data_IF_331963025740
#
_entry.id   IF_331963025740
#
_cell.length_a   1.000
_cell.length_b   1.000
_cell.length_c   1.000
_cell.angle_alpha   90.00
_cell.angle_beta   90.00
_cell.angle_gamma   90.00
#
_symmetry.space_group_name_H-M   'P 1'
#
loop_
_entity.id
_entity.type
_entity.pdbx_description
1 polymer ?
#
# COMPACT_ATOMS: atom_id res chain seq x y z
N UNK A 1 -26.45 -20.74 -13.00
CA UNK A 1 -26.24 -19.77 -13.70
C UNK A 1 -25.29 -18.39 -13.55
N UNK A 2 -24.42 -18.88 -14.75
CA UNK A 2 -23.14 -17.49 -14.75
C UNK A 2 -23.71 -15.88 -13.92
N UNK A 3 -22.28 -15.49 -13.10
CA UNK A 3 -22.99 -14.02 -12.94
C UNK A 3 -22.40 -13.41 -13.77
N UNK A 4 -23.33 -12.58 -14.13
CA UNK A 4 -22.81 -11.74 -15.74
C UNK A 4 -22.31 -10.61 -14.83
N UNK A 5 -21.23 -9.69 -14.86
CA UNK A 5 -20.47 -8.46 -14.70
C UNK A 5 -21.72 -7.55 -14.03
N UNK A 6 -22.37 -7.09 -15.49
CA UNK A 6 -23.35 -6.49 -15.25
C UNK A 6 -24.77 -6.57 -13.72
N UNK A 7 -25.31 -7.69 -13.64
CA UNK A 7 -26.24 -8.05 -12.96
C UNK A 7 -25.22 -7.71 -11.05
N UNK A 8 -23.98 -8.49 -10.95
CA UNK A 8 -23.66 -7.86 -10.17
C UNK A 8 -23.49 -6.63 -9.94
N UNK A 9 -22.63 -6.06 -10.92
CA UNK A 9 -22.60 -4.85 -10.43
C UNK A 9 -24.04 -3.61 -9.80
N UNK A 10 -24.78 -3.92 -10.67
CA UNK A 10 -26.48 -3.77 -10.41
C UNK A 10 -26.37 -4.26 -9.00
N UNK A 11 -26.25 -4.86 -8.14
CA UNK A 11 -26.98 -5.18 -6.68
C UNK A 11 -25.67 -4.34 -6.14
N UNK A 12 -24.30 -4.28 -6.39
CA UNK A 12 -23.42 -3.35 -5.38
C UNK A 12 -23.72 -1.82 -5.99
N UNK A 13 -24.30 -1.33 -7.04
CA UNK A 13 -25.11 0.13 -7.01
C UNK A 13 -25.56 0.06 -6.25
N UNK A 14 -26.83 -0.89 -6.27
CA UNK A 14 -27.89 -0.29 -5.17
C UNK A 14 -27.45 -0.31 -3.34
N UNK A 15 -27.09 -1.21 -3.17
CA UNK A 15 -26.07 -1.17 -1.81
C UNK A 15 -25.56 0.32 -1.68
N UNK A 16 -24.78 0.73 -2.64
CA UNK A 16 -23.53 1.49 -2.37
C UNK A 16 -24.20 2.98 -2.93
N UNK A 17 -25.31 3.44 -2.83
CA UNK A 17 -25.78 4.76 -3.45
C UNK A 17 -24.69 5.99 -3.42
N UNK A 18 -24.35 6.70 -4.23
CA UNK A 18 -23.41 7.35 -3.66
C UNK A 18 -22.23 7.76 -3.24
N UNK A 19 -21.76 6.51 -3.84
CA UNK A 19 -20.34 5.80 -3.38
C UNK A 19 -19.57 5.64 -4.76
N UNK A 20 -19.10 6.26 -4.94
CA UNK A 20 -18.39 5.94 -6.53
C UNK A 20 -17.55 5.22 -6.67
N UNK A 21 -15.95 5.43 -5.02
CA UNK A 21 -14.80 5.40 -5.52
C UNK A 21 -15.04 3.55 -5.06
N UNK A 22 -16.48 3.19 -4.27
CA UNK A 22 -16.91 1.54 -4.18
C UNK A 22 -17.36 1.00 -5.12
N UNK A 23 -18.33 1.75 -5.99
CA UNK A 23 -18.55 0.77 -7.09
C UNK A 23 -17.49 0.48 -8.22
N UNK A 24 -16.17 1.67 -8.34
CA UNK A 24 -15.51 1.59 -9.11
C UNK A 24 -14.54 0.23 -8.71
N UNK A 25 -14.18 0.11 -7.56
CA UNK A 25 -13.20 -0.11 -7.08
C UNK A 25 -13.08 -1.96 -7.43
N UNK A 26 -14.40 -1.89 -7.19
CA UNK A 26 -15.72 -3.45 -7.03
C UNK A 26 -15.47 -3.63 -8.57
N UNK A 27 -15.98 -2.90 -9.13
CA UNK A 27 -16.00 -3.12 -10.84
C UNK A 27 -15.04 -3.24 -11.38
N UNK A 28 -13.54 -3.16 -11.37
CA UNK A 28 -12.23 -3.72 -11.44
C UNK A 28 -11.64 -4.41 -11.05
N UNK A 29 -12.32 -5.30 -10.20
CA UNK A 29 -11.73 -6.03 -9.72
C UNK A 29 -12.04 -7.43 -10.07
N UNK A 30 -13.73 -7.24 -10.24
CA UNK A 30 -15.08 -8.35 -10.78
C UNK A 30 -15.14 -8.49 -12.54
N UNK A 31 -13.98 -7.73 -13.07
CA UNK A 31 -13.98 -8.30 -14.66
C UNK A 31 -12.64 -8.75 -14.66
N UNK A 32 -11.86 -8.86 -13.69
CA UNK A 32 -11.07 -10.18 -13.66
C UNK A 32 -11.62 -11.69 -12.86
N UNK A 33 -12.06 -11.13 -12.03
CA UNK A 33 -12.27 -12.47 -11.13
C UNK A 33 -14.01 -12.77 -11.78
N UNK A 34 -14.89 -12.78 -12.56
CA UNK A 34 -16.33 -13.04 -13.33
C UNK A 34 -15.81 -14.28 -13.57
N UNK A 35 -15.05 -13.59 -14.46
CA UNK A 35 -14.15 -14.92 -15.68
C UNK A 35 -13.81 -16.05 -14.99
N UNK A 36 -12.90 -15.75 -14.18
CA UNK A 36 -11.86 -16.69 -13.62
C UNK A 36 -13.18 -17.71 -12.49
N UNK A 37 -14.17 -17.07 -11.88
CA UNK A 37 -15.28 -17.67 -11.00
C UNK A 37 -16.18 -18.51 -12.38
N UNK A 38 -16.82 -18.60 -13.31
CA UNK A 38 -17.65 -18.78 -14.25
C UNK A 38 -16.73 -20.44 -14.85
N UNK A 39 -15.50 -20.48 -14.68
CA UNK A 39 -14.72 -21.49 -14.74
C UNK A 39 -14.19 -22.41 -13.54
N UNK A 40 -15.04 -21.96 -12.40
CA UNK A 40 -14.34 -22.60 -11.25
C UNK A 40 -15.86 -23.57 -10.63
N UNK A 41 -16.03 -24.56 -10.84
CA UNK A 41 -17.37 -25.16 -9.90
C UNK A 41 -17.72 -25.01 -8.72
N UNK A 42 -16.15 -24.92 -7.56
CA UNK A 42 -16.33 -24.75 -6.60
C UNK A 42 -17.03 -23.58 -5.75
N UNK A 43 -17.23 -22.36 -6.76
CA UNK A 43 -17.47 -21.29 -6.32
C UNK A 43 -18.99 -20.82 -6.66
N UNK A 44 -19.37 -21.52 -7.54
CA UNK A 44 -20.84 -21.86 -8.01
C UNK A 44 -22.31 -21.14 -7.23
N UNK A 45 -22.72 -20.62 -6.99
CA UNK A 45 -23.80 -20.29 -6.42
C UNK A 45 -23.84 -19.51 -4.77
N UNK A 46 -22.32 -19.86 -4.65
CA UNK A 46 -22.41 -18.84 -3.24
C UNK A 46 -21.77 -17.76 -3.05
N UNK A 47 -22.29 -16.63 -3.96
CA UNK A 47 -22.63 -15.23 -3.70
C UNK A 47 -21.04 -14.95 -2.93
N UNK A 48 -19.85 -15.19 -3.60
CA UNK A 48 -18.71 -14.93 -2.96
C UNK A 48 -18.75 -13.38 -2.99
N UNK A 49 -18.41 -13.57 -4.33
CA UNK A 49 -17.71 -11.43 -4.47
C UNK A 49 -19.22 -10.86 -4.10
N UNK A 50 -20.68 -10.86 -3.69
CA UNK A 50 -21.24 -9.95 -3.17
C UNK A 50 -20.92 -10.14 -1.63
N UNK A 51 -20.64 -11.04 -0.96
CA UNK A 51 -20.38 -11.27 0.41
C UNK A 51 -18.89 -10.64 0.69
N UNK A 52 -18.09 -10.88 -0.06
CA UNK A 52 -16.68 -9.80 0.03
C UNK A 52 -17.00 -7.99 -0.14
N UNK A 53 -17.93 -7.82 -0.94
CA UNK A 53 -17.98 -7.05 -2.07
C UNK A 53 -18.65 -5.76 -0.25
N UNK A 54 -18.93 -6.59 0.71
CA UNK A 54 -19.76 -6.01 1.56
C UNK A 54 -19.58 -6.24 2.59
N UNK A 55 -18.99 -4.66 3.21
CA UNK A 55 -18.13 -4.83 5.11
C UNK A 55 -18.62 -5.83 5.67
N UNK A 56 -18.11 -6.81 6.59
CA UNK A 56 -18.61 -7.20 7.84
C UNK A 56 -19.18 -6.23 8.37
N UNK A 57 -18.20 -4.83 9.16
CA UNK A 57 -19.29 -3.93 9.75
C UNK A 57 -18.61 -3.03 9.56
N UNK A 58 -19.49 -1.89 9.86
CA UNK A 58 -19.18 -0.22 9.13
C UNK A 58 -19.55 0.54 10.35
N UNK A 59 -18.47 0.93 11.13
CA UNK A 59 -18.42 2.13 12.32
C UNK A 59 -18.51 3.15 12.23
N UNK A 60 -19.18 4.08 12.70
CA UNK A 60 -18.89 5.49 12.46
C UNK A 60 -19.37 6.00 14.01
N UNK A 61 -18.29 6.85 14.51
CA UNK A 61 -18.47 7.73 15.57
C UNK A 61 -18.57 9.10 15.29
N UNK A 62 -18.53 9.92 16.40
CA UNK A 62 -18.38 11.55 16.74
C UNK A 62 -16.85 11.39 17.78
N UNK A 63 -16.01 12.01 17.17
CA UNK A 63 -14.86 12.56 17.48
C UNK A 63 -15.08 14.11 18.30
N UNK A 64 -15.22 14.46 19.27
CA UNK A 64 -15.13 15.83 19.94
C UNK A 64 -13.72 16.00 20.58
N UNK A 65 -13.38 16.98 20.54
CA UNK A 65 -11.44 17.41 20.97
C UNK A 65 -11.86 19.10 20.93
N UNK A 66 -10.93 19.44 21.93
CA UNK A 66 -10.91 21.06 22.25
C UNK A 66 -9.46 21.26 21.23
N UNK A 67 -9.14 22.99 20.94
CA UNK A 67 -8.26 23.03 20.03
C UNK A 67 -7.61 24.21 21.10
N UNK A 68 -6.15 24.36 20.54
CA UNK A 68 -5.40 25.35 21.80
C UNK A 68 -6.25 26.59 21.75
N UNK A 69 -7.33 27.05 21.28
CA UNK A 69 -7.91 28.04 21.66
C UNK A 69 -9.05 27.83 22.51
N UNK A 70 -9.35 26.98 23.21
CA UNK A 70 -10.15 26.17 23.70
C UNK A 70 -11.79 26.14 22.86
N UNK A 71 -11.73 26.33 21.29
CA UNK A 71 -12.73 25.47 21.27
C UNK A 71 -13.33 23.99 21.05
N UNK A 72 -14.33 24.26 21.52
CA UNK A 72 -15.21 22.54 20.85
C UNK A 72 -14.85 22.14 19.34
N UNK A 73 -14.15 21.42 18.73
CA UNK A 73 -13.91 20.86 17.30
C UNK A 73 -14.99 19.47 17.32
N UNK A 74 -15.67 19.10 16.16
CA UNK A 74 -16.29 17.91 15.89
C UNK A 74 -15.83 17.30 14.72
N UNK A 75 -15.41 16.27 14.69
CA UNK A 75 -14.85 15.71 13.57
C UNK A 75 -15.76 14.44 13.50
N UNK A 76 -15.67 13.35 12.42
CA UNK A 76 -16.12 12.13 11.97
C UNK A 76 -15.09 10.76 11.99
N UNK A 77 -15.35 9.73 12.82
CA UNK A 77 -14.11 8.84 13.14
C UNK A 77 -15.05 7.91 12.43
N UNK A 78 -14.71 6.57 11.80
CA UNK A 78 -14.64 5.76 11.46
C UNK A 78 -13.86 4.59 11.03
N UNK A 79 -14.37 2.95 10.99
CA UNK A 79 -13.42 1.74 11.11
C UNK A 79 -14.11 0.43 10.59
N UNK A 80 -13.83 0.26 8.96
CA UNK A 80 -14.66 -0.94 8.08
C UNK A 80 -13.77 -2.29 8.84
N UNK A 81 -14.50 -2.85 8.88
CA UNK A 81 -14.08 -3.86 9.35
C UNK A 81 -14.28 -4.78 8.21
N UNK A 82 -13.97 -5.05 7.11
CA UNK A 82 -14.29 -6.02 5.21
C UNK A 82 -14.43 -6.91 5.55
N UNK A 83 -13.64 -7.63 6.20
CA UNK A 83 -13.46 -9.28 5.59
C UNK A 83 -12.50 -10.07 6.89
N UNK A 84 -12.85 -10.28 7.43
CA UNK A 84 -11.98 -11.82 8.49
C UNK A 84 -11.73 -12.95 8.43
N UNK A 85 -12.27 -13.41 7.37
CA UNK A 85 -11.96 -15.00 6.79
C UNK A 85 -10.26 -15.65 6.97
N UNK A 86 -9.63 -14.99 6.56
CA UNK A 86 -8.04 -15.20 6.64
C UNK A 86 -7.09 -14.83 7.78
N UNK A 87 -7.83 -14.06 9.02
CA UNK A 87 -7.45 -13.36 10.13
C UNK A 87 -8.18 -12.21 10.97
N UNK A 88 -7.54 -11.05 11.49
CA UNK A 88 -7.78 -9.82 12.26
C UNK A 88 -7.70 -9.67 11.16
N UNK A 89 -8.84 -8.32 11.34
CA UNK A 89 -8.96 -7.21 9.91
C UNK A 89 -7.86 -6.22 10.47
N UNK A 90 -6.91 -5.77 9.13
CA UNK A 90 -6.12 -5.45 9.55
C UNK A 90 -5.53 -4.20 8.29
N UNK A 91 -5.56 -2.80 8.63
CA UNK A 91 -5.65 -1.34 7.80
C UNK A 91 -5.41 -0.51 8.08
N UNK A 92 -4.98 0.64 7.71
CA UNK A 92 -4.53 1.46 7.97
C UNK A 92 -5.55 2.77 8.70
N UNK A 93 -5.23 3.68 9.50
CA UNK A 93 -5.60 4.85 9.92
C UNK A 93 -5.40 6.21 9.25
N UNK A 94 -6.64 6.92 8.48
CA UNK A 94 -6.34 8.00 7.39
C UNK A 94 -6.84 9.38 8.30
N UNK A 95 -5.72 10.14 8.33
CA UNK A 95 -6.32 11.71 8.73
C UNK A 95 -6.40 12.29 7.69
N UNK A 96 -7.15 12.75 7.17
CA UNK A 96 -6.95 14.21 6.16
C UNK A 96 -8.80 14.11 5.50
N UNK A 97 -8.91 15.45 5.63
CA UNK A 97 -10.33 16.30 5.11
C UNK A 97 -11.04 15.20 4.27
N UNK A 98 -10.40 14.83 3.42
CA UNK A 98 -11.09 13.98 2.36
C UNK A 98 -12.02 13.02 2.38
N UNK A 99 -11.54 11.89 3.80
CA UNK A 99 -12.06 11.06 4.41
C UNK A 99 -13.52 11.13 4.21
N UNK A 100 -13.73 10.26 3.72
CA UNK A 100 -15.28 10.02 4.09
C UNK A 100 -15.54 8.29 3.69
N UNK A 101 -17.02 7.37 4.09
CA UNK A 101 -17.84 6.50 3.59
C UNK A 101 -17.40 5.37 2.56
N UNK A 102 -17.35 6.20 1.24
CA UNK A 102 -16.84 5.35 0.73
C UNK A 102 -15.50 5.25 -0.11
N UNK A 103 -14.61 6.75 0.25
CA UNK A 103 -13.22 6.05 0.50
C UNK A 103 -12.20 5.15 1.53
N UNK A 104 -13.02 4.95 2.74
CA UNK A 104 -12.60 4.26 3.40
C UNK A 104 -13.10 2.84 3.00
N UNK A 105 -14.19 2.18 2.55
CA UNK A 105 -14.56 0.67 2.27
C UNK A 105 -14.44 0.51 1.17
N UNK A 106 -13.72 1.72 -0.41
CA UNK A 106 -12.86 0.99 -1.50
C UNK A 106 -11.80 0.75 -1.26
N UNK A 107 -11.19 1.61 0.20
CA UNK A 107 -9.80 1.06 0.36
C UNK A 107 -9.77 -0.47 1.46
N UNK A 108 -10.63 -0.09 2.00
CA UNK A 108 -11.39 -1.81 2.94
C UNK A 108 -10.91 -3.14 2.44
N UNK A 109 -12.14 -2.70 0.79
CA UNK A 109 -12.28 -3.74 0.07
C UNK A 109 -10.54 -3.93 -0.46
N UNK A 110 -9.67 -2.83 -1.20
CA UNK A 110 -8.49 -3.42 -2.08
C UNK A 110 -7.94 -3.80 -1.09
N UNK A 111 -7.52 -3.73 0.78
CA UNK A 111 -6.84 -3.99 1.81
C UNK A 111 -6.90 -5.41 1.97
N UNK A 112 -8.39 -6.17 1.72
CA UNK A 112 -8.34 -7.70 1.85
C UNK A 112 -7.54 -8.59 1.21
N UNK A 113 -7.67 -7.93 -0.26
CA UNK A 113 -6.70 -8.60 -1.29
C UNK A 113 -5.56 -8.24 -1.15
N UNK A 114 -4.95 -7.03 -0.74
CA UNK A 114 -3.75 -6.57 -0.59
C UNK A 114 -3.32 -8.15 0.77
N UNK A 115 -3.93 -8.29 1.28
CA UNK A 115 -3.24 -8.57 3.06
C UNK A 115 -3.50 -10.10 2.58
N UNK A 116 -4.39 -10.63 1.77
CA UNK A 116 -4.33 -12.00 1.87
C UNK A 116 -3.28 -12.16 0.89
N UNK A 117 -2.55 -11.53 -0.60
CA UNK A 117 -1.46 -12.15 -1.02
C UNK A 117 -0.42 -12.41 -0.43
N UNK A 118 -0.10 -11.76 1.17
CA UNK A 118 1.31 -11.74 2.04
C UNK A 118 0.84 -13.26 2.83
N UNK A 119 0.08 -14.22 2.15
CA UNK A 119 0.20 -15.42 3.17
C UNK A 119 -0.30 -15.12 4.45
N UNK A 120 0.33 -14.16 5.10
CA UNK A 120 -0.19 -13.81 6.59
C UNK A 120 -1.34 -14.07 7.43
N UNK A 121 -1.72 -14.47 8.20
CA UNK A 121 -3.10 -14.66 8.30
C UNK A 121 -3.71 -13.39 9.15
N UNK A 122 -3.79 -12.43 7.89
CA UNK A 122 -4.83 -11.17 8.32
C UNK A 122 -5.87 -10.56 7.11
N UNK A 123 -6.97 -10.38 7.91
CA UNK A 123 -8.37 -10.14 7.13
C UNK A 123 -7.95 -8.64 6.38
N UNK A 124 -9.32 -7.67 6.21
CA UNK A 124 -8.86 -6.53 5.79
C UNK A 124 -9.44 -5.75 6.46
N UNK A 125 -9.45 -4.42 6.79
CA UNK A 125 -9.96 -3.36 7.18
C UNK A 125 -9.14 -1.80 6.89
N UNK A 126 -10.48 -0.43 7.37
CA UNK A 126 -9.82 0.32 7.19
C UNK A 126 -10.33 1.43 8.01
N UNK A 127 -9.20 2.41 8.33
CA UNK A 127 -10.42 3.29 9.06
C UNK A 127 -9.98 5.15 8.55
N UNK A 128 -10.26 5.60 9.80
CA UNK A 128 -9.67 7.31 9.43
C UNK A 128 -10.45 8.21 10.27
N UNK A 129 -10.13 9.71 9.67
CA UNK A 129 -11.44 10.64 10.67
C UNK A 129 -10.95 11.68 8.70
N UNK A 130 -12.42 12.87 8.82
CA UNK A 130 -11.96 13.71 8.21
C UNK A 130 -11.08 14.98 9.42
N UNK A 131 -10.44 14.62 10.05
CA UNK A 131 -9.48 15.58 10.61
C UNK A 131 -8.17 16.04 10.18
N UNK A 132 -8.11 16.59 9.89
CA UNK A 132 -6.57 16.81 9.13
C UNK A 132 -5.50 17.41 10.06
N UNK A 133 -4.40 16.59 10.16
CA UNK A 133 -3.53 17.00 11.13
C UNK A 133 -2.64 18.10 10.75
N UNK A 134 -2.29 18.57 9.21
CA UNK A 134 -1.47 19.56 8.98
C UNK A 134 -1.95 21.02 9.67
N UNK A 135 -0.87 21.94 10.03
CA UNK A 135 -0.85 22.44 10.04
C UNK A 135 -1.38 22.65 12.45
N UNK A 136 -1.56 21.53 12.76
CA UNK A 136 -2.22 21.51 14.05
C UNK A 136 -1.05 21.37 14.84
N UNK A 137 -1.00 21.72 15.97
CA UNK A 137 0.17 21.30 17.18
C UNK A 137 -0.07 20.22 17.93
N UNK A 138 1.03 19.61 18.21
CA UNK A 138 1.47 18.21 18.82
C UNK A 138 0.33 18.20 20.22
N UNK A 139 -0.36 19.27 20.69
CA UNK A 139 -1.48 18.87 21.75
C UNK A 139 -2.81 18.65 20.71
N UNK A 140 -3.05 19.40 20.55
CA UNK A 140 -4.24 19.46 18.94
C UNK A 140 -4.35 17.48 18.89
N UNK A 141 -3.04 17.20 18.29
CA UNK A 141 -2.92 16.14 17.15
C UNK A 141 -3.05 14.90 18.37
N UNK A 142 -2.77 15.24 19.82
CA UNK A 142 -2.82 14.55 20.97
C UNK A 142 -4.37 14.12 21.31
N UNK A 143 -5.08 15.27 21.98
CA UNK A 143 -6.26 15.58 22.28
C UNK A 143 -6.94 14.40 21.21
N UNK A 144 -6.82 15.10 20.03
CA UNK A 144 -7.88 14.63 18.73
C UNK A 144 -7.73 12.63 19.33
N UNK A 145 -6.45 12.92 18.74
CA UNK A 145 -6.02 10.64 19.13
C UNK A 145 -6.36 10.09 20.24
N UNK A 146 -6.71 10.83 21.29
CA UNK A 146 -7.10 10.39 22.31
C UNK A 146 -8.73 10.10 22.16
N UNK A 147 -9.65 11.20 21.61
CA UNK A 147 -10.66 11.38 21.19
C UNK A 147 -11.02 10.31 20.75
N UNK A 148 -10.58 10.06 19.67
CA UNK A 148 -10.74 9.15 18.53
C UNK A 148 -10.43 7.64 19.05
N UNK A 149 -9.50 7.17 19.87
CA UNK A 149 -9.38 5.89 20.38
C UNK A 149 -9.95 5.95 21.94
N UNK A 150 -10.74 6.65 22.27
CA UNK A 150 -11.95 6.55 23.34
C UNK A 150 -13.56 5.53 22.88
N UNK A 151 -13.25 6.19 21.51
CA UNK A 151 -14.50 5.03 20.99
C UNK A 151 -14.22 3.87 20.27
N UNK A 152 -12.81 4.13 19.30
CA UNK A 152 -12.35 2.86 18.44
C UNK A 152 -12.07 1.75 19.86
N UNK A 153 -11.35 2.21 20.72
CA UNK A 153 -11.05 0.91 21.18
C UNK A 153 -11.78 -0.23 21.81
N UNK A 154 -13.38 0.08 21.84
CA UNK A 154 -14.13 -0.85 21.96
C UNK A 154 -14.67 -2.12 20.69
N UNK A 155 -13.78 -1.67 19.50
CA UNK A 155 -14.33 -2.67 18.29
C UNK A 155 -12.78 -2.96 17.87
N UNK A 156 -11.53 -2.68 18.32
CA UNK A 156 -10.07 -2.92 17.80
C UNK A 156 -9.46 -4.02 19.44
N UNK A 157 -8.57 -4.52 19.04
CA UNK A 157 -7.69 -5.55 19.79
C UNK A 157 -6.87 -6.70 19.00
N UNK A 158 -5.70 -6.87 19.79
CA UNK A 158 -4.70 -7.80 18.80
C UNK A 158 -5.30 -9.18 18.33
N UNK A 159 -5.82 -9.84 18.70
CA UNK A 159 -6.57 -10.88 17.85
C UNK A 159 -8.02 -10.50 17.40
N UNK A 160 -8.62 -9.36 16.97
CA UNK A 160 -9.53 -8.50 16.44
C UNK A 160 -9.70 -8.12 14.91
N UNK A 161 -8.61 -6.73 15.89
CA UNK A 161 -8.56 -5.44 14.29
C UNK A 161 -7.54 -5.00 15.00
N UNK A 162 -6.35 -5.01 14.21
CA UNK A 162 -5.06 -4.35 14.53
C UNK A 162 -4.31 -3.21 13.24
N UNK A 163 -4.87 -1.83 13.76
CA UNK A 163 -4.98 -0.87 12.88
C UNK A 163 -3.62 -0.35 12.76
N UNK A 164 -3.37 -0.07 11.48
CA UNK A 164 -1.74 0.84 11.18
C UNK A 164 -1.43 2.13 10.90
N UNK A 165 -0.21 3.32 10.37
CA UNK A 165 -0.54 4.07 10.26
C UNK A 165 -0.80 3.97 8.87
N UNK A 166 -1.74 5.21 8.31
CA UNK A 166 -1.85 5.87 6.80
C UNK A 166 -1.52 6.99 6.10
N UNK A 167 -2.19 7.98 5.25
CA UNK A 167 -2.05 9.26 5.32
C UNK A 167 -2.74 10.18 6.53
N UNK A 168 -1.66 10.85 6.76
CA UNK A 168 -1.81 11.79 7.96
C UNK A 168 -1.88 11.06 9.23
N UNK A 169 -0.91 9.97 9.24
CA UNK A 169 -1.28 8.78 10.28
C UNK A 169 0.27 8.44 10.74
N UNK A 170 1.38 8.88 11.30
CA UNK A 170 2.65 8.37 11.26
C UNK A 170 2.83 7.48 12.90
N UNK A 171 3.94 7.86 13.03
CA UNK A 171 4.51 7.46 14.30
C UNK A 171 4.46 8.21 16.15
N UNK A 172 4.16 9.53 15.30
CA UNK A 172 3.09 10.50 16.16
C UNK A 172 2.11 10.03 16.99
N UNK A 173 1.40 9.85 16.11
CA UNK A 173 -0.26 9.74 15.82
C UNK A 173 -0.61 7.93 16.17
N UNK A 174 0.35 7.69 16.11
CA UNK A 174 0.50 5.92 16.68
C UNK A 174 0.27 5.50 17.91
N UNK A 175 1.81 6.72 18.47
CA UNK A 175 1.99 7.02 19.32
C UNK A 175 1.22 7.48 20.54
N UNK A 176 0.04 8.18 20.00
CA UNK A 176 -0.86 8.89 20.98
C UNK A 176 -2.20 7.85 20.86
N UNK A 177 -2.49 7.25 19.44
CA UNK A 177 -3.21 6.18 19.41
C UNK A 177 -3.34 5.03 20.61
N UNK A 178 -2.12 4.31 20.67
CA UNK A 178 -1.56 3.49 21.46
C UNK A 178 -1.47 3.94 23.02
N UNK A 179 -0.98 5.07 23.51
CA UNK A 179 -0.96 5.25 24.82
C UNK A 179 -2.48 5.28 25.35
N UNK A 180 -3.37 6.18 24.74
CA UNK A 180 -4.96 6.18 24.74
C UNK A 180 -5.48 4.72 25.13
N UNK A 181 -4.98 3.81 23.98
CA UNK A 181 -5.56 2.57 24.03
C UNK A 181 -5.37 1.39 25.05
N UNK A 182 -3.79 1.68 25.66
CA UNK A 182 -3.31 0.95 26.83
C UNK A 182 -4.17 1.47 28.00
N UNK A 183 -4.36 2.93 27.75
CA UNK A 183 -4.75 3.57 29.28
C UNK A 183 -6.06 2.91 29.52
N UNK A 184 -7.05 3.00 28.98
CA UNK A 184 -8.47 2.68 28.67
C UNK A 184 -8.41 1.14 29.08
N UNK A 185 -8.33 0.14 28.16
CA UNK A 185 -7.72 -1.67 28.18
C UNK A 185 -7.07 -1.61 29.48
N UNK A 186 -6.47 -0.92 29.70
CA UNK A 186 -4.74 -1.95 31.13
C UNK A 186 -4.30 -2.58 30.74
N UNK A 187 -4.15 -2.67 29.24
CA UNK A 187 -3.25 -3.42 28.50
C UNK A 187 -2.33 -3.34 27.60
N UNK A 188 -1.23 -3.92 27.54
CA UNK A 188 0.01 -3.73 26.80
C UNK A 188 0.13 -4.95 25.91
N UNK A 189 -0.80 -4.73 24.55
CA UNK A 189 -0.79 -5.39 23.19
C UNK A 189 -0.41 -5.10 22.56
N UNK A 190 -0.30 -6.06 21.03
CA UNK A 190 -0.33 -5.38 19.55
C UNK A 190 -1.01 -4.93 18.82
N UNK A 191 -1.91 -4.83 19.57
CA UNK A 191 -3.31 -3.56 19.15
C UNK A 191 -3.17 -2.84 17.97
N UNK A 192 -1.96 -2.17 18.13
CA UNK A 192 -1.53 -1.35 16.63
C UNK A 192 -0.31 -1.86 16.22
N UNK A 193 0.00 -1.24 14.15
CA UNK A 193 1.37 -1.63 14.38
C UNK A 193 2.02 -0.58 13.59
N UNK A 194 2.99 -0.04 13.23
CA UNK A 194 3.84 1.22 13.33
C UNK A 194 4.48 1.41 14.59
N UNK A 195 4.45 1.21 15.38
CA UNK A 195 4.68 1.55 16.81
C UNK A 195 6.11 2.14 16.81
N UNK A 196 6.56 2.66 17.83
CA UNK A 196 8.42 2.96 17.92
C UNK A 196 8.87 1.90 18.64
N UNK A 197 10.05 1.84 18.66
CA UNK A 197 11.03 0.43 18.88
C UNK A 197 10.92 -0.04 20.61
N UNK A 198 10.71 1.19 21.18
CA UNK A 198 10.81 1.39 22.59
C UNK A 198 9.48 0.93 22.94
N UNK A 199 8.40 0.47 22.61
CA UNK A 199 7.01 0.18 22.67
C UNK A 199 6.75 -1.05 21.91
N UNK A 200 7.33 -2.35 21.10
CA UNK A 200 6.83 -3.00 20.06
C UNK A 200 6.59 -2.85 19.03
N UNK A 201 7.27 -1.72 18.46
CA UNK A 201 8.09 -1.49 17.08
C UNK A 201 8.58 -2.79 16.31
N UNK A 202 8.58 -2.65 14.63
CA UNK A 202 9.88 -3.66 14.09
C UNK A 202 10.46 -2.72 13.92
N UNK A 203 11.79 -3.22 13.56
CA UNK A 203 12.77 -2.89 12.37
C UNK A 203 12.66 -2.81 11.21
N UNK A 204 13.05 -2.21 10.32
CA UNK A 204 12.87 -1.98 9.05
C UNK A 204 11.36 -2.04 8.33
N UNK A 205 10.39 -1.37 9.58
CA UNK A 205 9.15 -0.89 8.84
C UNK A 205 9.11 0.61 8.16
N UNK A 206 9.61 1.40 8.00
CA UNK A 206 10.16 2.92 7.26
C UNK A 206 10.09 2.31 5.73
N UNK A 207 11.59 1.53 5.45
CA UNK A 207 11.80 0.59 4.59
C UNK A 207 10.86 -0.37 3.83
N UNK A 208 10.40 -1.01 4.50
CA UNK A 208 9.74 -2.34 3.86
C UNK A 208 8.83 -1.76 2.78
N UNK A 209 8.57 -1.66 2.58
CA UNK A 209 7.57 -0.69 1.27
C UNK A 209 8.42 -1.06 0.00
N UNK A 210 9.25 0.06 0.12
CA UNK A 210 10.28 0.04 -0.78
C UNK A 210 11.16 -1.03 -1.17
N UNK A 211 11.47 -1.91 -0.04
CA UNK A 211 12.20 -3.32 -0.06
C UNK A 211 11.22 -3.82 -1.02
N UNK A 212 10.28 -4.55 -0.89
CA UNK A 212 9.06 -5.33 -1.18
C UNK A 212 9.16 -5.17 -2.48
N UNK A 213 8.77 -3.67 -3.03
CA UNK A 213 8.90 -3.47 -4.36
C UNK A 213 10.23 -4.17 -5.10
N UNK A 214 11.52 -3.62 -4.82
CA UNK A 214 12.33 -3.72 -5.00
C UNK A 214 12.90 -5.46 -5.19
N UNK A 215 12.35 -5.94 -4.35
CA UNK A 215 12.21 -7.79 -4.10
C UNK A 215 11.64 -8.42 -5.35
N UNK A 216 9.82 -7.32 -5.27
CA UNK A 216 9.33 -8.16 -6.48
C UNK A 216 9.87 -7.62 -7.77
N UNK A 217 10.32 -6.44 -7.97
CA UNK A 217 10.54 -6.25 -9.55
C UNK A 217 11.87 -7.23 -9.79
N UNK A 218 12.56 -7.68 -8.52
CA UNK A 218 14.12 -8.54 -8.74
C UNK A 218 13.02 -9.58 -9.38
N UNK A 219 11.74 -10.61 -8.69
CA UNK A 219 11.14 -12.04 -8.76
C UNK A 219 10.71 -11.46 -10.44
N UNK A 220 10.37 -10.24 -10.98
CA UNK A 220 9.96 -10.32 -12.26
C UNK A 220 11.36 -10.24 -13.53
N UNK A 221 12.05 -9.62 -13.02
CA UNK A 221 13.32 -9.65 -13.79
C UNK A 221 13.93 -11.27 -14.58
N UNK A 222 13.62 -11.80 -12.99
CA UNK A 222 14.10 -13.43 -12.56
C UNK A 222 13.09 -14.14 -14.08
N UNK A 223 12.00 -13.68 -14.31
CA UNK A 223 11.04 -14.83 -14.80
C UNK A 223 11.50 -14.71 -17.04
N UNK A 224 12.43 -13.59 -17.43
CA UNK A 224 13.43 -13.18 -18.25
C UNK A 224 14.22 -13.75 -18.29
N UNK A 225 15.26 -13.81 -17.31
CA UNK A 225 16.39 -14.68 -17.35
C UNK A 225 17.68 -12.95 -16.70
N UNK A 226 16.88 -12.05 -16.10
CA UNK A 226 17.59 -11.21 -15.53
C UNK A 226 17.27 -10.54 -14.83
N UNK A 227 18.18 -10.02 -13.98
CA UNK A 227 18.07 -9.61 -12.23
C UNK A 227 18.59 -7.87 -12.42
N UNK A 228 18.61 -7.30 -11.11
CA UNK A 228 18.50 -6.18 -11.14
C UNK A 228 19.45 -5.14 -10.94
N UNK A 229 20.85 -6.14 -10.96
CA UNK A 229 21.80 -6.08 -11.13
C UNK A 229 22.98 -5.00 -12.40
N UNK A 230 22.79 -3.86 -12.02
CA UNK A 230 23.95 -3.25 -13.59
C UNK A 230 22.54 -2.34 -14.03
N UNK A 231 21.07 -2.64 -13.92
CA UNK A 231 19.92 -2.01 -14.27
C UNK A 231 20.17 -0.44 -13.76
N UNK A 232 19.73 0.50 -14.64
CA UNK A 232 19.27 1.81 -14.86
C UNK A 232 17.98 1.91 -14.49
N UNK A 233 17.64 2.84 -12.87
CA UNK A 233 16.18 2.53 -11.97
C UNK A 233 15.96 4.13 -12.44
N UNK A 234 14.80 4.40 -12.37
CA UNK A 234 14.07 5.77 -12.32
C UNK A 234 13.14 5.87 -11.24
N UNK A 235 13.44 6.15 -10.15
CA UNK A 235 12.40 6.21 -8.95
C UNK A 235 11.32 7.93 -9.12
N UNK A 236 10.39 8.02 -8.72
CA UNK A 236 9.48 9.37 -8.59
C UNK A 236 9.31 9.66 -6.80
N UNK A 237 9.69 11.21 -6.82
CA UNK A 237 9.44 11.18 -5.09
C UNK A 237 11.13 11.03 -4.05
N UNK A 238 11.29 11.32 -3.10
CA UNK A 238 12.14 10.97 -2.47
C UNK A 238 11.77 10.91 -0.72
N UNK A 239 10.36 10.45 -0.42
CA UNK A 239 9.81 9.75 0.50
C UNK A 239 10.33 8.80 1.15
N UNK A 240 9.63 8.03 2.40
CA UNK A 240 9.68 6.83 3.06
C UNK A 240 10.14 5.91 1.39
N UNK A 241 9.32 5.43 0.54
CA UNK A 241 8.97 4.62 -0.24
C UNK A 241 10.32 4.69 -1.24
N UNK A 242 10.48 5.89 -1.87
CA UNK A 242 11.16 6.32 -2.64
C UNK A 242 12.91 6.07 -1.98
N UNK A 243 13.23 6.03 -0.64
CA UNK A 243 14.28 6.21 0.41
C UNK A 243 14.32 4.69 0.00
N UNK A 244 13.57 3.73 0.95
CA UNK A 244 13.98 2.24 0.58
C UNK A 244 14.13 1.46 -0.69
N UNK A 245 13.56 1.85 -1.92
CA UNK A 245 13.66 1.60 -3.10
C UNK A 245 14.88 1.57 -3.68
N UNK A 246 15.59 2.83 -3.35
CA UNK A 246 16.93 3.30 -3.54
C UNK A 246 17.82 2.67 -2.66
N UNK A 247 17.75 2.22 -1.15
CA UNK A 247 18.57 1.69 -0.23
C UNK A 247 19.01 0.29 -1.16
N UNK A 248 17.76 -0.28 -1.23
CA UNK A 248 17.70 -2.18 -2.05
C UNK A 248 17.97 -1.90 -3.27
N UNK A 249 17.71 -1.16 -4.30
CA UNK A 249 18.16 -1.19 -5.85
C UNK A 249 19.68 -1.15 -5.60
N UNK A 250 20.22 -0.35 -5.16
CA UNK A 250 21.29 -0.26 -4.42
C UNK A 250 22.10 -1.22 -4.44
N UNK A 251 21.61 -1.94 -3.01
CA UNK A 251 22.22 -3.07 -1.88
C UNK A 251 22.16 -4.05 -3.47
N UNK A 252 21.31 -4.56 -4.05
CA UNK A 252 21.23 -5.40 -5.10
C UNK A 252 22.14 -5.20 -6.63
N UNK A 253 23.15 -4.05 -6.42
CA UNK A 253 23.93 -3.77 -7.57
C UNK A 253 23.47 -2.72 -8.56
N UNK A 254 21.88 -2.60 -8.19
CA UNK A 254 21.45 -1.49 -9.81
C UNK A 254 21.90 -0.11 -9.32
N UNK A 255 21.39 0.48 -9.86
CA UNK A 255 21.75 2.19 -10.26
C UNK A 255 20.60 3.41 -9.99
N UNK A 256 19.81 3.54 -9.43
CA UNK A 256 19.04 4.87 -8.79
C UNK A 256 19.71 6.18 -9.72
N UNK A 257 18.68 6.47 -11.20
CA UNK A 257 19.23 7.62 -11.69
C UNK A 257 18.97 9.04 -11.21
N UNK A 258 17.53 8.78 -10.58
CA UNK A 258 16.59 10.03 -10.53
C UNK A 258 15.54 10.00 -8.97
N UNK A 259 15.55 11.22 -9.16
CA UNK A 259 14.02 11.38 -7.69
C UNK A 259 13.27 12.48 -8.12
N UNK A 260 12.20 12.35 -8.05
CA UNK A 260 11.31 14.41 -7.96
C UNK A 260 10.68 14.58 -7.23
N UNK A 261 10.16 15.96 -7.21
CA UNK A 261 9.56 16.50 -5.93
C UNK A 261 8.51 17.36 -6.67
N UNK A 262 7.81 17.94 -6.55
CA UNK A 262 6.09 18.58 -6.79
C UNK A 262 6.87 19.94 -8.07
N UNK A 263 8.26 20.45 -7.74
CA UNK A 263 8.98 21.28 -8.76
C UNK A 263 9.39 20.78 -10.08
N UNK A 264 9.44 19.52 -9.81
CA UNK A 264 10.70 18.68 -11.18
C UNK A 264 10.79 17.49 -10.16
N UNK A 265 12.38 17.23 -11.35
CA UNK A 265 13.52 16.07 -11.12
C UNK A 265 14.45 16.13 -11.32
N UNK A 266 15.42 15.52 -10.14
CA UNK A 266 16.61 15.38 -10.65
C UNK A 266 17.22 14.30 -11.68
N UNK A 267 17.93 14.32 -12.24
CA UNK A 267 18.73 13.42 -13.03
C UNK A 267 20.39 13.17 -12.26
N UNK A 268 21.01 12.05 -11.89
CA UNK A 268 22.02 12.03 -11.54
C UNK A 268 22.67 10.54 -12.26
N UNK A 269 23.68 11.09 -13.20
CA UNK A 269 24.31 9.97 -14.13
C UNK A 269 24.96 9.37 -13.84
N UNK A 270 25.75 9.52 -12.20
CA UNK A 270 26.72 8.89 -11.26
C UNK A 270 26.13 7.83 -10.43
N UNK A 271 24.56 8.42 -10.27
CA UNK A 271 23.39 7.52 -9.65
C UNK A 271 23.73 8.09 -8.17
N UNK A 272 22.07 7.81 -7.71
CA UNK A 272 21.67 7.75 -6.06
C UNK A 272 22.43 6.92 -4.99
N UNK A 273 23.72 6.99 -4.48
CA UNK A 273 23.74 6.24 -3.76
C UNK A 273 24.68 6.64 -2.52
N UNK A 274 24.78 5.59 -1.55
CA UNK A 274 25.53 5.85 -0.11
C UNK A 274 25.16 7.62 0.14
N UNK A 275 26.18 8.55 0.77
CA UNK A 275 25.65 9.49 1.24
C UNK A 275 24.24 11.03 0.27
N UNK A 276 24.33 10.28 -1.07
CA UNK A 276 23.52 10.98 -1.79
C UNK A 276 21.87 10.58 -1.10
N UNK A 277 21.73 9.09 -0.55
CA UNK A 277 20.56 8.70 -0.33
C UNK A 277 20.41 9.21 1.31
N UNK A 278 20.77 9.37 2.18
CA UNK A 278 21.08 10.07 2.95
C UNK A 278 20.88 11.39 3.54
N UNK A 279 21.24 11.84 2.64
CA UNK A 279 20.40 13.71 2.00
C UNK A 279 18.99 13.18 1.78
N UNK A 280 18.76 12.48 1.10
CA UNK A 280 17.32 12.22 0.83
C UNK A 280 15.88 12.72 2.03
N UNK A 281 16.95 11.97 3.24
CA UNK A 281 16.29 12.28 4.39
C UNK A 281 16.51 13.60 5.00
N UNK A 282 17.77 13.84 4.80
CA UNK A 282 18.35 15.83 5.07
C UNK A 282 16.96 16.29 4.80
N UNK A 283 16.65 16.62 2.96
CA UNK A 283 15.87 17.06 2.60
C UNK A 283 14.44 16.64 3.08
N UNK A 284 14.15 15.82 3.15
CA UNK A 284 12.66 15.72 3.91
C UNK A 284 12.70 15.69 5.47
N UNK A 285 13.71 15.91 6.26
CA UNK A 285 13.53 16.20 7.49
C UNK A 285 13.36 17.90 7.95
N UNK A 286 14.40 18.68 6.62
CA UNK A 286 14.05 19.77 7.21
C UNK A 286 12.98 20.57 5.93
N UNK A 287 11.63 19.79 5.94
CA UNK A 287 10.29 20.43 5.24
C UNK A 287 10.17 20.44 3.89
N UNK A 288 11.54 20.20 3.06
CA UNK A 288 11.91 20.96 1.82
C UNK A 288 11.28 19.79 0.76
N UNK A 289 10.40 19.80 -0.12
CA UNK A 289 9.61 19.24 -0.86
C UNK A 289 10.27 19.20 -2.08
N UNK A 290 11.10 20.11 -2.55
CA UNK A 290 11.81 20.63 -3.57
C UNK A 290 13.00 20.03 -4.29
N UNK A 291 12.74 19.23 -5.50
CA UNK A 291 13.92 18.19 -5.55
C UNK A 291 15.23 19.21 -5.72
N UNK A 292 15.15 19.99 -6.54
CA UNK A 292 15.93 21.18 -7.07
C UNK A 292 17.10 21.31 -5.38
N UNK A 293 16.63 21.57 -4.37
CA UNK A 293 16.86 21.58 -3.23
C UNK A 293 18.14 19.78 -3.14
N UNK A 294 18.05 19.42 -3.93
CA UNK A 294 19.40 17.97 -4.05
C UNK A 294 21.26 18.68 -4.73
N UNK A 295 20.27 19.55 -5.84
CA UNK A 295 21.60 20.70 -5.81
C UNK A 295 22.68 21.38 -5.26
N UNK A 296 22.05 21.74 -4.14
CA UNK A 296 22.86 22.33 -3.21
C UNK A 296 23.86 21.30 -2.44
N UNK A 297 24.09 20.30 -2.41
CA UNK A 297 24.98 19.59 -2.33
C UNK A 297 25.79 18.98 -3.45
N UNK A 298 25.10 18.63 -4.62
CA UNK A 298 25.39 17.44 -5.67
C UNK A 298 25.13 18.46 -6.75
N UNK A 299 26.37 19.45 -7.31
CA UNK A 299 25.82 20.62 -8.32
C UNK A 299 25.96 19.38 -9.46
N UNK A 300 26.72 18.48 -9.89
CA UNK A 300 26.64 17.83 -10.66
C UNK A 300 25.42 17.09 -11.64
N UNK A 301 24.74 17.03 -10.70
CA UNK A 301 23.50 16.23 -10.96
C UNK A 301 22.84 17.66 -11.98
N UNK A 302 21.73 17.30 -12.42
CA UNK A 302 20.82 17.92 -13.99
C UNK A 302 19.63 18.25 -13.33
N UNK A 303 18.99 19.23 -12.86
CA UNK A 303 17.49 19.39 -12.56
C UNK A 303 16.34 20.17 -14.03
N UNK A 304 15.47 19.19 -13.74
CA UNK A 304 15.27 19.40 -14.66
C UNK A 304 13.44 19.86 -14.12
N UNK A 305 12.98 21.54 -14.05
CA UNK A 305 11.72 21.96 -13.92
C UNK A 305 10.53 21.69 -14.26
N UNK A 306 10.04 21.54 -13.69
CA UNK A 306 8.12 20.89 -13.98
C UNK A 306 8.55 19.69 -15.40
N UNK A 307 9.08 19.01 -15.24
CA UNK A 307 9.18 17.64 -16.11
C UNK A 307 9.25 16.26 -15.10
N UNK A 308 8.32 15.52 -16.35
CA UNK A 308 8.64 13.75 -14.95
C UNK A 308 9.47 13.46 -15.59
N UNK A 309 10.35 12.70 -14.17
CA UNK A 309 11.50 11.47 -14.37
C UNK A 309 10.96 10.39 -15.90
N UNK A 310 9.72 10.10 -16.08
CA UNK A 310 9.30 9.11 -17.50
C UNK A 310 10.20 9.46 -18.58
N UNK A 311 10.56 10.69 -18.70
CA UNK A 311 11.12 10.99 -19.90
C UNK A 311 12.78 10.41 -20.23
N UNK A 312 13.48 9.89 -18.42
CA UNK A 312 14.61 9.50 -18.76
C UNK A 312 14.63 7.67 -19.36
N UNK A 313 15.65 7.43 -20.17
CA UNK A 313 15.55 6.13 -20.41
C UNK A 313 16.61 5.27 -19.59
N UNK A 314 15.60 4.24 -18.98
CA UNK A 314 16.00 3.28 -17.82
C UNK A 314 15.42 2.14 -18.28
N UNK A 315 16.40 0.96 -17.25
CA UNK A 315 15.89 -0.23 -17.44
C UNK A 315 14.55 -0.84 -16.62
N UNK A 316 14.63 -0.09 -15.89
CA UNK A 316 13.12 0.07 -14.76
C UNK A 316 12.97 1.14 -14.01
N UNK A 317 11.41 1.17 -14.06
CA UNK A 317 10.61 2.14 -13.57
C UNK A 317 9.84 2.12 -12.11
N UNK A 318 10.26 2.83 -12.07
CA UNK A 318 9.53 2.40 -9.85
C UNK A 318 8.61 3.66 -9.35
N UNK A 319 7.13 4.15 -9.79
CA UNK A 319 6.68 4.87 -9.42
C UNK A 319 6.61 5.47 -7.80
N UNK A 320 7.34 6.31 -6.73
CA UNK A 320 6.88 5.79 -5.62
C UNK A 320 6.32 6.65 -4.76
N UNK A 321 5.71 8.12 -5.38
CA UNK A 321 5.13 9.65 -5.24
C UNK A 321 3.58 9.90 -5.02
N UNK A 322 2.82 9.79 -6.05
CA UNK A 322 1.71 10.12 -5.81
C UNK A 322 0.76 9.20 -6.79
N UNK A 323 -0.81 8.98 -6.41
CA UNK A 323 -1.86 8.27 -7.66
C UNK A 323 -1.50 9.49 -8.62
N UNK A 324 -1.90 8.73 -9.91
CA UNK A 324 -2.02 8.88 -10.89
C UNK A 324 -0.58 10.13 -11.49
N UNK A 325 0.63 9.52 -11.24
CA UNK A 325 1.55 10.46 -11.90
C UNK A 325 2.22 9.67 -12.60
N UNK A 326 2.13 8.71 -13.44
CA UNK A 326 2.07 7.96 -14.22
C UNK A 326 1.10 7.86 -15.19
N UNK A 327 1.04 8.69 -16.23
CA UNK A 327 -0.05 9.16 -17.49
C UNK A 327 0.40 8.25 -19.12
N UNK A 328 -0.74 7.77 -19.42
CA UNK A 328 -0.65 7.04 -20.94
C UNK A 328 0.90 7.52 -21.76
N UNK A 329 0.99 9.18 -21.97
CA UNK A 329 1.66 9.26 -22.72
C UNK A 329 3.15 9.27 -22.46
N UNK A 330 3.39 9.50 -20.74
CA UNK A 330 4.72 8.94 -20.32
C UNK A 330 4.82 7.20 -20.20
N UNK A 331 3.98 6.64 -19.89
CA UNK A 331 3.67 4.82 -19.94
C UNK A 331 4.67 4.91 -21.70
N UNK A 332 3.82 5.33 -22.85
CA UNK A 332 4.53 5.49 -24.34
C UNK A 332 6.34 6.32 -24.25
N UNK A 333 6.02 6.73 -23.80
CA UNK A 333 7.96 7.51 -23.41
C UNK A 333 8.90 6.05 -23.04
N UNK A 334 8.20 6.23 -21.72
CA UNK A 334 8.90 4.73 -21.34
C UNK A 334 8.79 3.68 -22.36
N UNK A 335 8.12 2.85 -22.92
CA UNK A 335 8.23 1.73 -23.70
C UNK A 335 8.94 2.86 -25.12
N UNK A 336 9.05 3.32 -25.14
CA UNK A 336 9.76 3.67 -26.45
C UNK A 336 11.73 3.99 -26.52
N UNK A 337 11.58 3.96 -25.03
CA UNK A 337 13.19 3.98 -24.62
C UNK A 337 13.80 2.90 -24.30
N UNK A 338 12.64 1.80 -24.12
CA UNK A 338 13.31 0.55 -23.85
C UNK A 338 13.04 -0.19 -22.25
N UNK A 339 12.45 0.50 -21.47
CA UNK A 339 11.80 -0.05 -20.13
C UNK A 339 11.69 -1.16 -20.39
N UNK A 340 11.39 -2.27 -19.57
CA UNK A 340 11.50 -4.07 -19.32
C UNK A 340 10.92 -4.32 -18.21
N UNK A 341 10.38 -3.07 -17.20
CA UNK A 341 10.33 -3.75 -15.89
C UNK A 341 9.35 -2.04 -15.47
N UNK A 342 8.22 -2.21 -14.83
CA UNK A 342 7.24 -1.17 -14.35
C UNK A 342 6.84 -1.52 -12.82
N UNK A 343 6.97 -1.26 -11.79
CA UNK A 343 6.42 -1.96 -10.66
C UNK A 343 6.08 -0.41 -9.57
N UNK A 344 4.95 -0.65 -9.50
CA UNK A 344 3.95 0.29 -8.52
C UNK A 344 4.70 0.32 -7.02
N UNK A 345 5.13 1.26 -6.78
CA UNK A 345 5.09 1.54 -5.26
C UNK A 345 4.71 2.32 -4.41
N UNK A 346 3.92 3.60 -5.02
CA UNK A 346 2.58 4.18 -4.39
C UNK A 346 1.38 3.54 -4.57
N UNK A 347 0.14 3.75 -4.02
CA UNK A 347 -0.77 3.33 -4.46
C UNK A 347 -1.52 3.79 -5.57
N UNK A 348 -1.54 3.07 -6.51
CA UNK A 348 -2.49 3.52 -7.76
C UNK A 348 -1.60 4.48 -8.96
N UNK A 349 -0.18 4.64 -8.99
CA UNK A 349 0.64 6.08 -9.29
C UNK A 349 0.95 5.83 -10.69
N UNK A 350 0.09 4.62 -11.36
CA UNK A 350 -0.25 4.48 -13.28
C UNK A 350 -1.22 4.93 -13.44
N UNK A 351 -2.00 5.91 -14.51
CA UNK A 351 -3.59 5.21 -14.86
C UNK A 351 -3.89 3.93 -15.39
N UNK A 352 -4.99 3.92 -15.75
CA UNK A 352 -5.54 3.02 -16.39
C UNK A 352 -5.02 2.35 -17.76
N UNK A 353 -5.06 3.76 -18.49
CA UNK A 353 -4.75 3.56 -19.95
C UNK A 353 -3.08 3.81 -19.85
N UNK A 354 -2.26 3.80 -18.99
CA UNK A 354 -0.79 3.62 -18.49
C UNK A 354 -0.59 2.14 -18.55
N UNK A 355 -1.30 1.99 -17.51
CA UNK A 355 -1.21 -0.11 -17.37
C UNK A 355 -1.95 -0.55 -18.41
N UNK A 356 -2.60 -0.41 -19.72
CA UNK A 356 -3.13 -0.76 -20.58
C UNK A 356 -2.29 -0.93 -21.79
N UNK A 357 -1.39 0.37 -22.01
CA UNK A 357 0.34 0.09 -22.78
C UNK A 357 0.97 -0.56 -22.51
N UNK A 358 1.41 -0.34 -21.19
CA UNK A 358 2.52 -1.57 -20.51
C UNK A 358 2.16 -3.13 -20.99
N UNK A 359 0.84 -3.15 -20.74
CA UNK A 359 -0.10 -4.69 -20.76
C UNK A 359 0.25 -5.27 -22.22
N UNK A 360 0.02 -4.15 -23.11
CA UNK A 360 -0.08 -3.90 -24.69
C UNK A 360 1.38 -4.34 -25.23
N UNK A 361 2.42 -3.86 -24.85
CA UNK A 361 3.59 -3.77 -25.15
C UNK A 361 4.50 -5.12 -24.83
N UNK A 362 3.85 -5.84 -23.81
CA UNK A 362 4.17 -6.95 -22.83
C UNK A 362 5.54 -6.57 -21.66
N UNK A 363 5.25 -5.43 -21.68
CA UNK A 363 6.27 -4.89 -20.07
C UNK A 363 5.94 -5.82 -19.04
N UNK A 364 7.47 -5.94 -18.20
CA UNK A 364 6.62 -6.68 -16.97
C UNK A 364 6.58 -5.30 -16.38
N UNK A 365 4.61 -5.82 -16.10
CA UNK A 365 4.04 -4.65 -15.06
C UNK A 365 3.63 -4.86 -13.87
N UNK A 366 3.97 -4.45 -12.75
CA UNK A 366 3.58 -5.34 -11.40
C UNK A 366 2.32 -3.99 -10.89
N UNK A 367 0.87 -4.33 -10.41
CA UNK A 367 0.37 -3.41 -9.57
C UNK A 367 0.34 -3.38 -8.33
N UNK A 368 0.34 -2.02 -7.53
CA UNK A 368 0.74 -1.59 -6.09
C UNK A 368 0.10 -2.56 -5.39
N UNK A 369 -1.02 -3.10 -4.63
CA UNK A 369 -1.49 -4.31 -4.25
C UNK A 369 -0.81 -5.03 -4.12
N UNK A 370 0.27 -6.17 -5.19
CA UNK A 370 1.39 -7.14 -5.05
C UNK A 370 2.32 -6.27 -5.00
N UNK A 371 2.98 -5.38 -5.25
CA UNK A 371 4.16 -4.82 -5.44
C UNK A 371 4.90 -4.17 -4.44
N UNK A 372 3.74 -3.06 -3.71
CA UNK A 372 3.93 -2.18 -2.44
C UNK A 372 3.61 -3.31 -1.27
N UNK A 373 3.17 -4.18 -1.14
CA UNK A 373 2.68 -5.38 -0.15
C UNK A 373 3.85 -5.03 1.14
N UNK A 374 5.09 -5.02 1.31
CA UNK A 374 6.09 -5.21 1.85
C UNK A 374 5.65 -4.13 3.38
N UNK A 375 4.95 -3.19 2.93
CA UNK A 375 4.43 -2.10 4.27
C UNK A 375 3.68 -2.81 5.17
N UNK A 376 2.68 -3.98 4.26
CA UNK A 376 1.85 -4.48 5.04
C UNK A 376 2.33 -5.83 5.37
N UNK A 377 3.40 -6.73 4.78
CA UNK A 377 3.84 -7.61 4.87
C UNK A 377 4.66 -7.37 6.54
N UNK A 378 5.89 -6.53 6.78
CA UNK A 378 6.37 -6.08 7.98
C UNK A 378 5.31 -5.71 9.02
N UNK A 379 4.43 -5.28 8.89
CA UNK A 379 3.40 -4.67 10.22
C UNK A 379 2.61 -6.55 10.59
N UNK A 380 2.31 -7.45 9.59
CA UNK A 380 2.41 -9.01 10.00
C UNK A 380 3.57 -9.50 10.72
N UNK A 381 4.81 -8.92 10.22
CA UNK A 381 6.14 -9.16 11.03
C UNK A 381 5.89 -8.61 12.26
N UNK A 382 6.09 -7.23 13.05
CA UNK A 382 5.45 -6.81 13.77
C UNK A 382 4.19 -7.32 14.47
N UNK A 383 3.69 -7.31 14.29
CA UNK A 383 2.33 -8.66 15.15
C UNK A 383 2.73 -9.96 15.51
N UNK A 384 4.05 -10.71 14.71
CA UNK A 384 4.01 -11.49 14.86
C UNK A 384 5.39 -11.17 16.49
N UNK A 385 6.13 -10.58 16.29
CA UNK A 385 6.99 -10.64 17.48
C UNK A 385 6.04 -9.83 18.57
N UNK A 386 5.32 -8.80 18.66
CA UNK A 386 4.04 -8.93 19.77
C UNK A 386 3.50 -9.98 20.65
N UNK A 387 2.91 -10.73 19.45
CA UNK A 387 2.60 -11.88 19.99
C UNK A 387 3.60 -13.07 20.73
N UNK A 388 4.65 -13.12 20.29
CA UNK A 388 5.79 -13.66 20.96
C UNK A 388 6.66 -12.89 22.22
N UNK A 389 6.24 -12.03 21.80
CA UNK A 389 7.50 -10.70 22.87
C UNK A 389 8.67 -10.99 22.36
N UNK A 390 9.15 -11.12 21.15
CA UNK A 390 10.42 -10.95 20.90
C UNK A 390 10.83 -10.40 19.91
N UNK A 391 11.98 -9.41 19.50
CA UNK A 391 12.10 -8.25 18.93
C UNK A 391 13.56 -9.91 17.81
N UNK A 392 13.14 -9.00 16.37
CA UNK A 392 13.53 -9.66 15.33
C UNK A 392 15.21 -8.69 15.18
N UNK A 393 15.76 -9.35 14.71
CA UNK A 393 17.27 -8.12 14.50
C UNK A 393 16.56 -7.30 12.68
N UNK A 394 17.31 -7.12 12.43
CA UNK A 394 17.21 -6.38 10.86
C UNK A 394 16.82 -7.34 10.00
N UNK A 395 18.31 -8.42 10.21
CA UNK A 395 18.36 -9.41 8.75
C UNK A 395 17.31 -10.19 9.33
N UNK A 396 17.13 -10.71 10.08
CA UNK A 396 15.80 -11.68 10.20
C UNK A 396 13.94 -11.16 9.93
N UNK A 397 14.36 -10.00 9.75
CA UNK A 397 12.90 -8.99 9.65
C UNK A 397 12.98 -9.10 7.54
N UNK A 398 14.07 -8.78 7.14
CA UNK A 398 14.44 -8.32 5.86
C UNK A 398 14.15 -9.90 5.05
N UNK A 399 15.07 -10.71 5.90
CA UNK A 399 14.49 -12.44 4.89
C UNK A 399 13.36 -12.58 4.80
N UNK A 400 12.42 -12.68 5.91
CA UNK A 400 11.35 -12.66 5.71
C UNK A 400 10.40 -12.25 5.40
N UNK A 401 10.66 -10.83 4.69
CA UNK A 401 10.16 -9.71 4.25
C UNK A 401 10.69 -10.39 2.57
N UNK A 402 11.41 -10.50 2.38
CA UNK A 402 11.51 -11.03 0.64
C UNK A 402 11.25 -12.64 0.73
N UNK A 403 10.48 -13.15 1.77
CA UNK A 403 10.54 -14.32 1.65
C UNK A 403 8.76 -14.44 1.46
N UNK A 404 8.06 -13.50 1.86
CA UNK A 404 6.89 -13.26 1.72
C UNK A 404 6.66 -12.48 0.07
N UNK A 405 7.86 -11.36 -0.12
CA UNK A 405 7.48 -10.85 -1.65
C UNK A 405 7.76 -12.11 -2.78
N UNK A 406 8.75 -12.89 -2.39
CA UNK A 406 8.62 -13.68 -3.13
C UNK A 406 8.05 -14.98 -3.47
N UNK A 407 6.62 -15.40 -2.12
CA UNK A 407 5.75 -15.62 -2.02
C UNK A 407 4.34 -14.78 -3.05
N UNK A 408 4.35 -14.02 -2.76
CA UNK A 408 3.19 -12.73 -3.19
C UNK A 408 3.36 -12.55 -5.04
N UNK A 409 5.02 -12.63 -5.70
CA UNK A 409 5.32 -12.81 -6.88
C UNK A 409 5.02 -14.68 -7.24
N UNK A 410 5.48 -15.32 -6.48
CA UNK A 410 4.88 -16.70 -7.11
C UNK A 410 3.19 -16.94 -7.35
N UNK A 411 2.39 -16.09 -6.11
CA UNK A 411 1.12 -16.29 -6.60
C UNK A 411 0.11 -15.96 -7.42
N UNK A 412 0.85 -14.44 -7.63
CA UNK A 412 0.82 -13.39 -8.78
C UNK A 412 1.40 -14.11 -10.53
N UNK A 413 1.89 -14.91 -10.42
CA UNK A 413 2.45 -15.65 -11.56
C UNK A 413 1.70 -16.86 -12.17
N UNK A 414 1.09 -17.81 -10.66
CA UNK A 414 0.68 -18.72 -11.08
C UNK A 414 -0.97 -18.37 -11.74
N UNK A 415 -1.62 -17.45 -11.44
CA UNK A 415 -2.55 -17.31 -11.39
C UNK A 415 -2.98 -16.01 -13.61
N UNK A 416 -2.00 -15.66 -13.42
CA UNK A 416 -1.47 -14.35 -14.27
C UNK A 416 -0.39 -14.95 -15.31
N UNK A 417 0.03 -16.27 -15.41
CA UNK A 417 0.75 -16.46 -16.84
C UNK A 417 -0.24 -17.19 -17.96
N UNK A 418 -0.33 -16.46 -19.13
CA UNK A 418 -0.51 -16.79 -20.14
C UNK A 418 -0.04 -18.07 -20.99
N UNK A 419 -1.01 -18.98 -22.17
CA UNK A 419 -0.09 -19.58 -22.93
C UNK A 419 1.11 -19.47 -23.24
N UNK A 420 1.67 -17.90 -23.98
CA UNK A 420 2.36 -17.93 -24.25
C UNK A 420 3.66 -17.48 -23.36
N UNK A 421 3.51 -17.97 -22.23
CA UNK A 421 4.31 -17.66 -20.95
C UNK A 421 4.71 -16.05 -20.59
N UNK A 422 3.98 -15.07 -21.03
CA UNK A 422 3.95 -13.91 -20.56
C UNK A 422 3.10 -13.79 -19.27
N UNK A 423 3.33 -13.02 -17.86
CA UNK A 423 3.08 -13.13 -16.87
C UNK A 423 1.77 -11.53 -16.55
N UNK A 424 0.77 -11.52 -16.66
CA UNK A 424 -0.12 -10.64 -16.38
C UNK A 424 -0.41 -10.70 -14.69
N UNK A 425 0.70 -9.82 -14.10
CA UNK A 425 0.37 -9.71 -13.04
C UNK A 425 -0.67 -8.48 -12.21
N UNK A 426 -1.67 -7.88 -13.22
CA UNK A 426 -2.72 -7.46 -12.40
C UNK A 426 -4.07 -8.00 -12.44
N UNK A 427 -3.83 -9.31 -13.56
CA UNK A 427 -4.78 -10.52 -13.27
C UNK A 427 -4.33 -11.52 -12.26
N UNK A 428 -3.25 -11.99 -12.22
CA UNK A 428 -2.38 -12.72 -11.09
C UNK A 428 -2.81 -12.12 -9.98
N UNK A 429 -2.59 -10.93 -9.74
CA UNK A 429 -3.22 -10.32 -8.25
C UNK A 429 -4.22 -10.34 -8.04
N UNK A 430 -5.18 -10.30 -8.82
CA UNK A 430 -6.92 -10.42 -8.39
C UNK A 430 -7.60 -11.90 -8.11
N UNK A 431 -6.82 -12.46 -8.58
CA UNK A 431 -7.27 -13.88 -8.52
C UNK A 431 -6.49 -14.36 -7.60
N UNK A 432 -5.07 -14.43 -7.21
CA UNK A 432 -4.36 -15.19 -6.32
C UNK A 432 -5.40 -14.72 -5.08
N UNK A 433 -5.34 -13.12 -4.92
CA UNK A 433 -6.15 -12.35 -3.59
C UNK A 433 -7.42 -13.09 -3.42
N UNK A 434 -8.39 -13.14 -4.31
CA UNK A 434 -9.59 -13.57 -4.25
C UNK A 434 -9.66 -14.93 -3.89
N UNK A 435 -8.71 -16.13 -4.48
CA UNK A 435 -8.81 -17.30 -4.28
C UNK A 435 -8.30 -18.02 -2.76
N UNK A 436 -7.87 -17.01 -2.13
CA UNK A 436 -7.51 -17.37 -0.70
C UNK A 436 -8.66 -17.07 0.61
N UNK A 437 -8.94 -15.95 -0.02
CA UNK A 437 -10.42 -15.64 0.54
C UNK A 437 -11.61 -16.26 0.45
N UNK A 438 -11.78 -16.32 -0.56
CA UNK A 438 -12.92 -17.32 -1.26
C UNK A 438 -12.73 -18.95 -1.19
N UNK A 439 -11.51 -19.50 -0.64
CA UNK A 439 -11.42 -20.49 -0.19
C UNK A 439 -11.73 -20.72 1.33
N UNK A 440 -10.81 -19.73 1.88
CA UNK A 440 -11.64 -19.96 3.63
C UNK A 440 -13.09 -19.23 4.01
N UNK A 441 -13.27 -18.49 3.29
CA UNK A 441 -14.92 -18.10 3.40
C UNK A 441 -15.75 -19.79 2.95
N UNK A 442 -15.18 -20.55 2.00
CA UNK A 442 -15.97 -22.00 1.76
C UNK A 442 -16.10 -22.37 2.66
N UNK A 443 -14.50 -22.96 3.71
CA UNK A 443 -14.68 -23.40 4.13
C UNK A 443 -15.28 -23.17 6.07
N UNK A 444 -15.07 -21.87 6.14
CA UNK A 444 -15.87 -21.81 7.24
C UNK A 444 -17.73 -21.12 7.17
N UNK A 445 -18.51 -21.58 6.38
CA UNK A 445 -19.25 -21.74 5.56
C UNK A 445 -19.94 -20.18 5.60
N UNK A 446 -21.48 -19.84 5.86
CA UNK A 446 -22.29 -18.58 5.80
C UNK A 446 -22.35 -17.91 7.54
N UNK A 447 -21.11 -17.58 7.45
CA UNK A 447 -21.07 -17.02 8.99
C UNK A 447 -20.76 -15.32 8.60
#
# INVERSE_FOLDING_TARGET
MLLKINDFMAQVEAKNPNEPEVIQAVREFAETVIPFIAEQKKYDGKNLLLRIAEPERSIIFRVPWVDDKGEIQVNRGFRIQMNSAIGPYKGGIRFHHTVNLSVLKFLAFEQVFKNSLTTLPMGGGKGGSDFDPQGKSDGEVMRFCQSFMTELCRHIGPQLDVPAGDIGVGAREIGYLFGQYKRIRNEFTGVLTGKGLAYGGSLIRPEATGYGVVYFAEQMLNTIGQNIKGKRVSISGFGNVAWGVALKVNDLGGKVVTISGPDGYIYDEEGISGEKIDFMLEMRARGDNRAEAYLEKYPNAVFHKGKSVWEVKVDVAIPCATQNELNEEDAKKLIANGVICVTEAANMPCTLEAIKQFLKAKVLFAPGKAANAGGVAASGLEMTQNSIRLNWTSEEVDSRLKEIMVGIHNQCKKYGTDEEGYVNYVKGANIAGFVKVADAMLAQGVV
#
